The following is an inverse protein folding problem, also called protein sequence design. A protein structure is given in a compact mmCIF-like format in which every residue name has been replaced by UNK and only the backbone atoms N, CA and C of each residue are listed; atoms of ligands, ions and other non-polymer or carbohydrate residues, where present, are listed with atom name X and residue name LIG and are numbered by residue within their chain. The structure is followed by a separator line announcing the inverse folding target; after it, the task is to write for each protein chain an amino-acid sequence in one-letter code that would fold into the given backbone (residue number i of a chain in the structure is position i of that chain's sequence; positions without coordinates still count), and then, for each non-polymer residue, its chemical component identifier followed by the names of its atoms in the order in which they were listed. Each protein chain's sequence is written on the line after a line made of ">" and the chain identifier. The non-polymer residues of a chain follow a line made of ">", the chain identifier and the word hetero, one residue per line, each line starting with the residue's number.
data_IF_264417787328
#
_entry.id   IF_264417787328
#
_cell.length_a   1.000
_cell.length_b   1.000
_cell.length_c   1.000
_cell.angle_alpha   90.00
_cell.angle_beta   90.00
_cell.angle_gamma   90.00
#
_symmetry.space_group_name_H-M   'P 1'
#
loop_
_entity.id
_entity.type
_entity.pdbx_description
1 polymer ?
#
# COMPACT_ATOMS: atom_id res chain seq x y z
N UNK A 1 63.49 -4.66 9.72
CA UNK A 1 63.70 -3.77 9.23
C UNK A 1 62.81 -2.34 9.61
N UNK A 2 62.94 -1.89 10.39
CA UNK A 2 63.89 -0.71 10.44
C UNK A 2 63.47 0.59 9.51
N UNK A 3 62.50 1.26 9.35
CA UNK A 3 63.30 2.75 10.36
C UNK A 3 62.25 3.78 10.78
N UNK A 4 62.12 3.70 12.13
CA UNK A 4 62.51 4.96 13.06
C UNK A 4 61.99 6.55 12.22
N UNK A 5 61.21 7.18 13.41
CA UNK A 5 61.05 8.27 13.15
C UNK A 5 60.60 8.78 15.08
N UNK A 6 62.03 8.64 16.05
CA UNK A 6 61.33 9.50 17.04
C UNK A 6 61.66 11.06 17.13
N UNK A 7 60.93 11.73 18.14
CA UNK A 7 61.43 13.17 18.40
C UNK A 7 59.97 14.01 18.73
N UNK A 8 59.48 14.92 19.21
CA UNK A 8 60.55 15.24 21.05
C UNK A 8 58.83 16.34 21.61
N UNK A 9 59.20 15.80 22.93
CA UNK A 9 58.17 16.38 24.21
C UNK A 9 59.07 17.56 24.15
N UNK A 10 57.89 18.97 24.12
CA UNK A 10 58.32 19.96 24.59
C UNK A 10 57.09 20.39 25.34
N UNK A 11 57.39 20.50 26.85
CA UNK A 11 56.58 20.75 28.26
C UNK A 11 56.18 22.84 27.95
N UNK A 12 55.20 23.17 28.86
CA UNK A 12 54.90 24.30 29.21
C UNK A 12 55.49 25.61 28.35
N UNK A 13 53.88 25.93 28.44
CA UNK A 13 53.70 27.46 28.41
C UNK A 13 52.52 27.72 29.28
N UNK A 14 52.48 27.73 30.58
CA UNK A 14 51.08 28.12 31.21
C UNK A 14 51.02 29.91 31.25
N UNK A 15 49.70 30.12 29.86
CA UNK A 15 49.45 31.27 30.21
C UNK A 15 47.79 31.24 30.49
N UNK A 16 48.02 31.32 31.95
CA UNK A 16 46.82 31.69 32.25
C UNK A 16 46.17 33.23 31.90
N UNK A 17 45.08 32.69 31.25
CA UNK A 17 43.63 33.43 30.72
C UNK A 17 42.82 33.97 32.20
N UNK A 18 43.08 34.94 33.04
CA UNK A 18 42.08 34.93 33.90
C UNK A 18 40.81 35.71 33.07
N UNK A 19 39.78 34.60 33.13
CA UNK A 19 38.39 35.10 32.50
C UNK A 19 38.08 35.61 33.93
N UNK A 20 36.98 36.90 33.86
CA UNK A 20 36.45 37.59 35.32
C UNK A 20 34.80 36.40 35.56
N UNK A 21 35.23 35.91 36.66
CA UNK A 21 34.08 34.95 37.00
C UNK A 21 32.75 35.82 37.23
N UNK A 22 31.64 35.34 36.33
CA UNK A 22 30.46 35.86 36.19
C UNK A 22 29.56 35.12 37.20
N UNK A 23 29.42 36.03 38.45
CA UNK A 23 28.66 35.28 39.50
C UNK A 23 27.48 35.18 39.10
N UNK A 24 27.41 33.60 39.26
CA UNK A 24 25.86 33.21 38.92
C UNK A 24 25.14 33.17 40.00
N UNK A 25 23.75 34.04 39.92
CA UNK A 25 22.93 33.91 41.01
C UNK A 25 22.66 32.77 41.60
N UNK A 26 23.12 32.85 43.32
CA UNK A 26 22.88 31.38 44.06
C UNK A 26 21.25 30.58 43.80
N UNK A 27 20.99 29.88 42.96
CA UNK A 27 19.83 28.85 42.79
C UNK A 27 19.72 28.59 44.57
N UNK A 28 18.71 29.01 45.13
CA UNK A 28 18.13 28.89 46.22
C UNK A 28 16.98 27.97 46.58
N UNK A 29 17.41 27.02 46.00
CA UNK A 29 15.96 25.85 46.16
C UNK A 29 15.61 25.62 47.42
N UNK A 30 14.75 26.39 47.91
CA UNK A 30 14.00 25.41 48.56
C UNK A 30 12.58 24.49 48.76
N UNK A 31 13.36 23.57 48.83
CA UNK A 31 12.19 22.60 48.65
C UNK A 31 11.53 22.95 50.06
N UNK A 32 10.24 23.34 49.98
CA UNK A 32 9.10 23.67 50.46
C UNK A 32 7.76 23.12 50.38
N UNK A 33 7.47 21.81 49.80
CA UNK A 33 6.83 20.79 49.19
C UNK A 33 5.41 21.18 51.14
N UNK A 34 5.03 22.62 50.68
CA UNK A 34 3.72 22.83 51.36
C UNK A 34 2.57 23.62 50.37
N UNK A 35 2.30 23.24 49.22
CA UNK A 35 1.65 23.48 48.45
C UNK A 35 0.33 22.04 48.40
N UNK A 36 -0.53 22.30 49.21
CA UNK A 36 -1.78 21.50 48.84
C UNK A 36 -2.12 21.70 47.21
N UNK A 37 -2.31 20.63 46.35
CA UNK A 37 -2.68 21.09 45.09
C UNK A 37 -3.90 21.65 45.29
N UNK A 38 -3.76 23.00 44.45
CA UNK A 38 -4.54 23.28 43.61
C UNK A 38 -4.99 22.70 42.20
N UNK A 39 -6.55 22.56 41.98
CA UNK A 39 -7.38 22.16 41.16
C UNK A 39 -6.67 22.44 39.92
N UNK A 40 -5.64 21.89 39.36
CA UNK A 40 -5.03 22.82 37.79
C UNK A 40 -5.94 22.96 36.86
N UNK A 41 -6.52 24.43 36.74
CA UNK A 41 -7.31 25.32 36.08
C UNK A 41 -6.78 24.82 34.46
N UNK A 42 -7.63 24.50 33.60
CA UNK A 42 -7.24 24.45 32.25
C UNK A 42 -6.54 25.95 31.79
N UNK A 43 -5.69 27.03 32.21
CA UNK A 43 -4.47 27.07 31.96
C UNK A 43 -3.57 27.16 32.23
N UNK A 44 -3.06 26.14 33.30
CA UNK A 44 -1.92 25.20 33.94
C UNK A 44 -0.94 24.40 33.10
N UNK A 45 -2.05 23.51 31.79
CA UNK A 45 -1.78 22.87 30.68
C UNK A 45 -1.71 23.58 29.54
N UNK A 46 -2.64 24.66 29.01
CA UNK A 46 -2.08 25.88 28.28
C UNK A 46 -1.04 26.59 28.02
N UNK A 47 0.06 26.75 29.66
CA UNK A 47 1.82 27.18 29.69
C UNK A 47 2.40 26.59 29.26
N UNK A 48 2.24 24.89 28.94
CA UNK A 48 3.35 24.14 28.61
C UNK A 48 3.09 24.24 27.09
N UNK A 49 2.07 24.71 26.32
CA UNK A 49 1.88 25.01 24.64
C UNK A 49 3.04 26.36 24.58
N UNK A 50 3.74 25.79 23.63
CA UNK A 50 4.59 26.79 22.78
C UNK A 50 4.00 27.93 22.16
N UNK A 51 4.07 28.92 23.20
CA UNK A 51 3.83 30.04 22.80
C UNK A 51 3.84 31.14 21.64
N UNK A 52 4.44 30.65 20.70
CA UNK A 52 4.64 31.06 19.20
C UNK A 52 4.26 29.89 17.94
N UNK A 53 3.06 29.61 18.16
CA UNK A 53 2.38 28.62 16.95
C UNK A 53 2.21 29.02 15.70
N UNK A 54 2.96 28.81 14.68
CA UNK A 54 2.83 29.20 13.17
C UNK A 54 1.37 28.68 12.83
N UNK A 55 0.55 27.76 13.49
CA UNK A 55 -0.84 27.71 13.06
C UNK A 55 -1.59 28.13 13.55
N UNK A 56 -1.39 29.26 14.46
CA UNK A 56 -2.67 30.04 14.91
C UNK A 56 -2.08 31.85 14.03
N UNK A 57 -1.25 32.24 13.11
CA UNK A 57 -0.71 33.08 12.41
C UNK A 57 -1.88 33.29 11.31
N UNK A 58 -2.63 34.72 11.19
CA UNK A 58 -3.59 35.23 10.26
C UNK A 58 -3.42 34.54 8.96
N UNK A 59 -3.60 34.42 7.64
CA UNK A 59 -3.62 34.23 6.72
C UNK A 59 -3.02 35.36 5.63
N UNK A 60 -1.72 35.54 5.22
CA UNK A 60 -1.25 36.39 4.35
C UNK A 60 -2.07 37.27 4.02
N UNK A 61 -1.45 38.93 3.72
CA UNK A 61 -2.44 39.22 3.16
C UNK A 61 -2.47 40.10 1.61
N UNK A 62 -3.38 40.30 1.18
CA UNK A 62 -3.97 40.47 -0.53
C UNK A 62 -2.18 41.47 -0.94
N UNK A 63 -1.95 42.57 -0.62
CA UNK A 63 -0.58 43.46 -0.95
C UNK A 63 0.34 42.75 -0.74
N UNK A 64 0.76 42.16 -0.08
CA UNK A 64 1.97 41.26 0.66
C UNK A 64 1.52 40.23 -0.49
N UNK A 65 0.97 39.47 -0.77
CA UNK A 65 1.32 38.44 -1.85
C UNK A 65 1.64 39.00 -3.04
N UNK A 66 1.04 40.05 -3.36
CA UNK A 66 1.22 40.79 -4.77
C UNK A 66 2.73 41.09 -4.70
N UNK A 67 3.30 41.96 -3.66
CA UNK A 67 4.72 42.55 -3.66
C UNK A 67 5.14 41.00 -4.21
N UNK A 68 5.29 39.86 -2.42
CA UNK A 68 6.15 38.94 -3.05
C UNK A 68 6.21 38.15 -4.60
N UNK A 69 5.33 38.27 -4.96
CA UNK A 69 5.09 37.45 -6.45
C UNK A 69 6.35 38.48 -7.70
N UNK A 70 5.53 39.79 -7.15
CA UNK A 70 6.99 41.28 -7.75
C UNK A 70 8.16 40.91 -7.67
N UNK A 71 8.71 40.54 -6.42
CA UNK A 71 10.03 40.41 -5.93
C UNK A 71 10.78 39.34 -6.33
N UNK A 72 9.39 38.20 -6.59
CA UNK A 72 10.08 36.91 -6.99
C UNK A 72 10.33 36.92 -8.43
N UNK A 73 9.75 37.61 -9.40
CA UNK A 73 9.74 37.50 -10.46
C UNK A 73 11.35 39.00 -10.84
N UNK A 74 11.47 39.55 -10.24
CA UNK A 74 12.34 40.37 -10.50
C UNK A 74 13.75 39.63 -10.34
N UNK A 75 13.89 39.32 -8.40
CA UNK A 75 14.92 38.47 -8.33
C UNK A 75 15.30 37.22 -9.22
N UNK A 76 14.11 36.77 -9.96
CA UNK A 76 14.64 35.66 -10.94
C UNK A 76 15.10 36.72 -12.56
N UNK A 77 15.09 37.54 -12.42
CA UNK A 77 15.50 38.55 -13.77
C UNK A 77 16.69 39.08 -13.70
N UNK A 78 17.15 39.46 -12.17
CA UNK A 78 18.20 40.73 -11.86
C UNK A 78 19.38 39.97 -11.53
N UNK A 79 18.98 37.96 -10.79
CA UNK A 79 19.98 37.66 -10.30
C UNK A 79 20.79 37.23 -11.02
N UNK A 80 22.51 37.98 -11.12
CA UNK A 80 23.32 37.30 -12.07
C UNK A 80 24.06 36.34 -11.53
N UNK A 81 24.15 35.93 -10.34
CA UNK A 81 25.09 34.72 -9.36
C UNK A 81 23.70 34.07 -8.92
N UNK A 82 24.20 32.27 -9.11
CA UNK A 82 23.64 31.61 -7.95
C UNK A 82 23.45 31.55 -6.28
N UNK A 83 22.54 31.87 -5.77
CA UNK A 83 22.80 31.79 -4.47
C UNK A 83 23.64 30.61 -3.87
N UNK A 84 24.68 30.65 -2.22
CA UNK A 84 25.21 29.88 -2.54
C UNK A 84 24.26 28.68 -1.61
N UNK A 85 24.99 27.17 -1.89
CA UNK A 85 24.00 26.08 -1.70
C UNK A 85 23.92 25.76 0.45
N UNK A 86 23.25 25.35 0.88
CA UNK A 86 23.08 25.28 1.96
C UNK A 86 24.24 24.10 2.92
N UNK A 87 24.29 24.48 3.86
CA UNK A 87 25.02 23.19 5.06
C UNK A 87 24.70 21.96 4.83
N UNK A 88 23.22 22.18 4.97
CA UNK A 88 22.74 20.64 5.02
C UNK A 88 22.25 19.74 3.72
N UNK A 89 23.24 18.84 4.10
CA UNK A 89 23.50 18.03 2.38
C UNK A 89 23.29 16.55 2.56
N UNK A 90 22.43 16.25 3.51
CA UNK A 90 21.26 14.94 3.85
C UNK A 90 20.77 14.84 2.18
N UNK A 91 21.58 13.15 1.49
CA UNK A 91 20.82 12.72 0.67
C UNK A 91 20.83 11.15 1.23
N UNK A 92 19.51 10.55 0.54
CA UNK A 92 19.11 9.13 1.11
C UNK A 92 20.43 8.49 0.50
N UNK A 93 20.79 7.29 1.16
CA UNK A 93 21.35 6.19 0.94
C UNK A 93 20.46 5.70 0.03
N UNK A 94 21.55 4.69 -1.10
CA UNK A 94 20.67 4.08 -2.01
C UNK A 94 20.80 2.65 -1.43
N UNK A 95 20.88 1.94 0.21
CA UNK A 95 20.82 0.63 0.19
C UNK A 95 20.59 1.09 1.92
N UNK A 96 19.61 0.43 2.08
CA UNK A 96 19.76 0.09 3.78
C UNK A 96 20.87 -0.47 4.63
N UNK A 97 21.43 -0.31 5.28
CA UNK A 97 22.59 -1.33 6.13
C UNK A 97 22.08 -1.62 7.44
N UNK A 98 20.71 -1.68 7.48
CA UNK A 98 20.43 -1.79 9.18
C UNK A 98 19.69 -0.60 10.29
N UNK A 99 19.36 -1.12 10.82
CA UNK A 99 18.74 -0.05 11.98
C UNK A 99 20.46 0.54 12.50
N UNK A 100 20.99 0.30 12.88
CA UNK A 100 22.14 0.81 13.35
C UNK A 100 22.81 1.15 12.86
N UNK A 101 22.92 1.98 11.04
CA UNK A 101 23.98 2.43 10.56
C UNK A 101 23.72 3.90 10.88
N UNK A 102 25.03 4.79 10.95
CA UNK A 102 24.34 6.05 11.25
C UNK A 102 23.77 7.06 10.57
N UNK A 103 24.11 6.49 8.97
CA UNK A 103 23.16 7.23 7.84
C UNK A 103 21.90 6.38 7.72
N UNK A 104 20.69 6.65 8.41
CA UNK A 104 19.43 6.12 7.59
C UNK A 104 18.51 6.58 6.52
N UNK A 105 17.37 5.90 5.90
CA UNK A 105 16.61 5.96 4.83
C UNK A 105 15.81 6.73 5.50
N UNK A 106 14.74 7.64 4.71
CA UNK A 106 13.72 8.25 5.28
C UNK A 106 12.63 7.05 4.96
N UNK A 107 11.40 7.48 5.55
CA UNK A 107 10.22 6.85 5.02
C UNK A 107 10.12 7.04 3.71
N UNK A 108 9.30 6.30 2.96
CA UNK A 108 8.78 6.86 1.90
C UNK A 108 7.47 7.78 1.28
N UNK A 109 7.19 8.30 2.33
CA UNK A 109 6.40 9.58 2.63
C UNK A 109 7.33 10.91 2.77
N UNK A 110 8.32 10.74 2.80
CA UNK A 110 9.02 11.77 2.59
C UNK A 110 9.64 12.07 0.90
N UNK A 111 9.64 13.61 0.79
CA UNK A 111 9.12 13.97 -0.69
C UNK A 111 10.59 14.15 -0.70
N UNK A 112 12.09 13.50 -0.11
CA UNK A 112 13.21 13.49 -0.81
C UNK A 112 13.66 11.94 -1.01
N UNK A 113 13.20 11.14 -0.43
CA UNK A 113 13.47 9.59 -0.56
C UNK A 113 13.21 9.43 -2.33
N UNK A 114 13.96 7.95 -2.09
CA UNK A 114 14.09 7.33 -3.25
C UNK A 114 12.86 6.74 -3.79
N UNK A 115 11.96 6.19 -3.34
CA UNK A 115 11.03 5.62 -3.45
C UNK A 115 9.51 6.61 -3.16
N UNK A 116 9.74 7.79 -3.40
CA UNK A 116 8.77 8.76 -2.93
C UNK A 116 7.97 8.80 -3.92
N UNK A 117 6.36 8.48 -3.71
CA UNK A 117 5.50 8.52 -4.79
C UNK A 117 4.56 9.64 -4.63
N UNK A 118 4.06 10.95 -5.42
CA UNK A 118 3.28 11.72 -4.88
C UNK A 118 1.98 11.21 -4.71
N UNK A 119 0.94 11.57 -3.88
CA UNK A 119 0.13 11.45 -3.02
C UNK A 119 -1.06 11.23 -4.43
N UNK A 120 -2.21 10.91 -3.97
CA UNK A 120 -3.59 10.90 -4.99
C UNK A 120 -3.55 12.19 -5.65
N UNK A 121 -3.72 11.85 -7.32
CA UNK A 121 -4.19 13.48 -8.07
C UNK A 121 -5.63 13.81 -8.07
N UNK A 122 -6.54 12.71 -7.93
CA UNK A 122 -7.80 12.92 -7.68
C UNK A 122 -8.66 12.06 -6.55
N UNK A 123 -9.90 12.20 -6.27
CA UNK A 123 -10.79 11.09 -5.77
C UNK A 123 -11.45 9.84 -6.67
N UNK A 124 -10.99 8.72 -6.62
CA UNK A 124 -11.85 7.92 -7.65
C UNK A 124 -13.03 7.85 -7.36
N UNK A 125 -14.13 7.97 -8.44
CA UNK A 125 -15.31 7.94 -8.76
C UNK A 125 -16.26 7.34 -8.07
N UNK A 126 -15.73 6.13 -8.12
CA UNK A 126 -16.51 4.97 -7.39
C UNK A 126 -15.94 4.49 -5.91
N UNK A 127 -14.49 4.67 -5.67
CA UNK A 127 -14.38 4.94 -4.19
C UNK A 127 -15.44 5.87 -3.38
N UNK A 128 -15.33 7.16 -3.81
CA UNK A 128 -16.69 8.00 -3.21
C UNK A 128 -18.12 7.64 -3.43
N UNK A 129 -18.40 6.68 -4.34
CA UNK A 129 -20.05 6.35 -4.36
C UNK A 129 -19.96 4.78 -3.45
N UNK A 130 -18.70 3.83 -3.10
CA UNK A 130 -18.57 3.40 -2.53
C UNK A 130 -18.61 3.74 -1.00
N UNK A 131 -18.11 4.68 -0.59
CA UNK A 131 -17.93 5.13 0.76
C UNK A 131 -18.99 5.96 1.26
N UNK A 132 -19.87 6.48 0.33
CA UNK A 132 -21.38 7.31 0.74
C UNK A 132 -22.88 6.36 0.78
N UNK A 133 -22.63 5.16 -0.18
CA UNK A 133 -23.88 4.43 -1.14
C UNK A 133 -23.84 3.07 -0.09
N UNK A 134 -22.91 2.51 -1.16
CA UNK A 134 -22.86 0.51 -0.99
C UNK A 134 -22.36 0.63 0.63
N UNK A 135 -21.12 1.47 1.17
CA UNK A 135 -20.80 0.49 2.55
C UNK A 135 -21.97 0.59 3.49
N UNK A 136 -23.01 1.78 3.79
CA UNK A 136 -24.03 2.03 4.51
C UNK A 136 -25.21 0.46 4.51
N UNK A 137 -25.38 0.28 2.71
CA UNK A 137 -26.01 -0.81 2.14
C UNK A 137 -25.59 -1.86 2.89
N UNK A 138 -24.32 -2.44 2.19
CA UNK A 138 -23.73 -3.52 2.94
C UNK A 138 -24.41 -3.99 4.38
N UNK A 139 -23.99 -3.07 5.11
CA UNK A 139 -24.20 -2.67 6.63
C UNK A 139 -25.36 -3.11 6.83
N UNK A 140 -26.19 -2.51 6.10
CA UNK A 140 -27.71 -2.76 6.72
C UNK A 140 -28.28 -3.93 6.32
N UNK A 141 -27.73 -4.40 4.96
CA UNK A 141 -28.21 -5.45 4.64
C UNK A 141 -28.24 -7.08 5.06
N UNK A 142 -26.46 -7.09 5.87
CA UNK A 142 -26.29 -8.29 6.43
C UNK A 142 -25.96 -7.63 7.80
N UNK A 143 -26.59 -6.59 8.58
CA UNK A 143 -26.77 -6.93 9.54
C UNK A 143 -27.27 -7.97 10.54
N UNK A 144 -27.05 -8.54 11.57
CA UNK A 144 -27.40 -9.59 12.44
C UNK A 144 -27.68 -9.17 13.51
N UNK A 145 -28.60 -8.80 14.71
CA UNK A 145 -28.76 -7.88 15.69
C UNK A 145 -28.18 -9.05 16.92
N UNK A 146 -27.17 -8.52 17.57
CA UNK A 146 -26.82 -9.00 18.29
C UNK A 146 -27.09 -8.08 19.98
N UNK A 147 -28.06 -9.07 20.62
CA UNK A 147 -28.72 -8.01 22.06
C UNK A 147 -27.60 -7.88 22.96
N UNK A 148 -28.18 -6.91 23.72
CA UNK A 148 -26.56 -6.96 24.71
C UNK A 148 -26.56 -7.46 26.13
N UNK A 149 -25.50 -8.13 26.10
CA UNK A 149 -24.77 -8.77 26.97
C UNK A 149 -24.55 -10.29 26.73
N UNK A 150 -24.49 -10.01 25.39
CA UNK A 150 -24.25 -11.87 24.56
C UNK A 150 -23.08 -12.23 24.45
N UNK A 151 -22.73 -12.81 24.84
CA UNK A 151 -21.45 -13.28 24.90
C UNK A 151 -20.97 -14.09 24.02
N UNK A 152 -19.75 -13.58 22.94
CA UNK A 152 -19.53 -14.22 21.17
C UNK A 152 -19.02 -15.43 21.32
N UNK A 153 -19.30 -16.03 20.56
CA UNK A 153 -18.78 -17.80 20.80
C UNK A 153 -17.49 -17.66 20.27
N UNK A 154 -16.21 -17.97 20.98
CA UNK A 154 -15.04 -18.15 19.92
C UNK A 154 -14.92 -19.01 19.32
N UNK A 155 -14.58 -18.87 17.76
CA UNK A 155 -14.41 -19.97 17.09
C UNK A 155 -12.83 -20.65 16.88
N UNK A 156 -12.79 -22.00 17.07
CA UNK A 156 -11.71 -22.70 17.02
C UNK A 156 -11.29 -22.79 15.33
N UNK A 157 -12.04 -22.28 14.20
CA UNK A 157 -11.95 -22.21 13.29
C UNK A 157 -10.60 -21.52 12.93
N UNK A 158 -9.86 -22.28 11.99
CA UNK A 158 -8.30 -21.27 12.09
C UNK A 158 -7.28 -21.72 13.00
N UNK A 159 -7.57 -22.62 13.92
CA UNK A 159 -6.30 -23.32 14.95
C UNK A 159 -6.29 -24.75 14.20
N UNK A 160 -4.79 -25.34 14.98
CA UNK A 160 -4.67 -26.46 14.77
C UNK A 160 -5.06 -27.33 16.19
N UNK A 161 -5.67 -28.45 16.06
CA UNK A 161 -6.63 -28.89 17.20
C UNK A 161 -4.96 -29.71 18.37
N UNK A 162 -5.40 -29.95 19.31
CA UNK A 162 -4.63 -30.17 20.55
C UNK A 162 -5.02 -31.78 20.67
N UNK A 163 -4.11 -32.59 21.30
CA UNK A 163 -4.35 -33.69 22.33
C UNK A 163 -5.08 -33.63 22.91
N UNK A 164 -5.97 -34.28 23.26
CA UNK A 164 -6.35 -34.07 24.96
C UNK A 164 -5.85 -34.23 26.28
N UNK A 165 -4.80 -34.87 26.01
CA UNK A 165 -3.71 -35.25 27.62
C UNK A 165 -4.39 -36.58 27.79
N UNK A 166 -5.71 -37.74 27.77
CA UNK A 166 -5.81 -38.61 27.76
C UNK A 166 -4.94 -39.72 28.00
N UNK A 167 -3.81 -39.82 26.83
CA UNK A 167 -2.91 -40.67 26.85
C UNK A 167 -1.01 -39.94 27.46
N UNK A 168 -0.33 -40.89 28.03
CA UNK A 168 1.09 -40.10 28.19
C UNK A 168 1.73 -39.52 27.01
N UNK A 169 1.49 -40.40 26.03
CA UNK A 169 1.95 -40.57 24.75
C UNK A 169 1.43 -39.15 23.67
N UNK A 170 0.61 -37.90 24.44
CA UNK A 170 0.16 -36.64 23.86
C UNK A 170 0.67 -35.98 24.36
N UNK A 171 1.59 -35.89 25.53
CA UNK A 171 2.42 -34.73 26.09
C UNK A 171 3.35 -33.74 25.03
N UNK A 172 3.84 -34.89 23.57
CA UNK A 172 5.17 -34.05 23.25
C UNK A 172 5.09 -34.37 21.63
N UNK A 173 3.51 -34.85 21.36
CA UNK A 173 2.84 -35.14 20.22
C UNK A 173 2.89 -33.54 19.32
N UNK A 174 2.81 -33.83 18.14
CA UNK A 174 2.52 -32.08 17.30
C UNK A 174 1.20 -32.21 17.56
N UNK A 175 0.67 -31.28 16.78
CA UNK A 175 -0.45 -30.66 17.09
C UNK A 175 -1.07 -31.44 15.75
N UNK A 176 -2.51 -31.68 15.91
CA UNK A 176 -3.45 -32.42 14.74
C UNK A 176 -3.27 -31.83 13.04
N UNK A 177 -2.91 -31.96 12.38
CA UNK A 177 -3.80 -31.61 11.18
C UNK A 177 -5.04 -30.59 10.75
N UNK A 178 -5.41 -29.60 10.13
CA UNK A 178 -6.27 -29.02 9.61
C UNK A 178 -7.63 -29.86 9.71
N UNK A 179 -8.79 -30.22 10.14
CA UNK A 179 -10.12 -31.09 9.42
C UNK A 179 -10.71 -30.41 8.74
N UNK A 180 -10.93 -31.43 7.64
CA UNK A 180 -11.86 -30.89 6.51
C UNK A 180 -11.18 -31.53 5.18
N UNK A 181 -10.15 -32.55 5.28
CA UNK A 181 -9.46 -33.75 4.06
C UNK A 181 -9.07 -32.90 2.74
N UNK A 182 -8.08 -32.93 2.65
CA UNK A 182 -7.54 -32.37 1.46
C UNK A 182 -6.87 -30.66 1.14
N UNK A 183 -6.80 -30.05 2.49
CA UNK A 183 -6.00 -28.57 2.85
C UNK A 183 -5.32 -28.65 3.62
N UNK A 184 -3.70 -28.65 3.13
CA UNK A 184 -2.77 -28.45 3.94
C UNK A 184 -2.56 -27.12 5.15
N UNK A 185 -3.39 -26.21 4.20
CA UNK A 185 -3.71 -24.49 5.27
C UNK A 185 -4.98 -24.53 6.19
N UNK A 186 -4.90 -23.91 6.68
CA UNK A 186 -5.84 -23.35 7.77
C UNK A 186 -6.66 -22.74 6.80
N UNK A 187 -8.01 -23.09 7.03
CA UNK A 187 -9.03 -21.89 5.81
C UNK A 187 -9.70 -20.70 7.34
N UNK A 188 -9.75 -19.93 6.65
CA UNK A 188 -9.92 -18.29 7.28
C UNK A 188 -11.21 -18.26 8.10
N UNK A 189 -11.89 -17.47 8.80
CA UNK A 189 -12.70 -17.59 9.71
C UNK A 189 -13.34 -15.93 8.95
N UNK A 190 -14.60 -16.06 8.55
CA UNK A 190 -15.86 -15.65 7.88
C UNK A 190 -15.97 -14.79 9.31
N UNK A 191 -16.02 -13.33 9.18
CA UNK A 191 -15.84 -12.31 10.41
C UNK A 191 -17.50 -11.82 9.56
N UNK A 192 -18.44 -11.15 10.52
CA UNK A 192 -19.69 -10.70 10.42
C UNK A 192 -19.53 -9.13 9.58
N UNK A 193 -19.91 -8.38 8.79
CA UNK A 193 -19.91 -7.21 8.30
C UNK A 193 -20.42 -6.22 9.69
N UNK A 194 -19.40 -5.35 9.80
CA UNK A 194 -19.61 -4.93 10.90
C UNK A 194 -19.32 -3.38 10.54
N UNK A 195 -19.54 -2.12 11.27
CA UNK A 195 -19.08 -0.73 10.77
C UNK A 195 -17.55 -0.50 11.07
N UNK A 196 -16.86 -1.37 11.47
CA UNK A 196 -15.59 -1.84 11.40
C UNK A 196 -15.13 -2.60 10.52
N UNK A 197 -15.30 -3.40 9.56
CA UNK A 197 -15.18 -4.57 8.94
C UNK A 197 -15.96 -4.36 7.65
N UNK A 198 -16.48 -3.17 6.87
CA UNK A 198 -17.01 -3.25 5.56
C UNK A 198 -15.97 -3.54 4.47
N UNK A 199 -16.09 -4.84 3.50
CA UNK A 199 -15.50 -5.22 2.72
C UNK A 199 -15.26 -4.14 1.85
N UNK A 200 -14.21 -4.02 1.50
CA UNK A 200 -13.60 -3.05 0.32
C UNK A 200 -13.05 -3.85 -0.60
N UNK A 201 -12.19 -2.96 -1.57
CA UNK A 201 -11.43 -3.23 -2.82
C UNK A 201 -9.51 -3.24 -2.11
N UNK A 202 -9.33 -4.05 -1.93
CA UNK A 202 -7.97 -3.99 -1.61
C UNK A 202 -6.88 -3.61 -2.29
N UNK A 203 -6.83 -4.52 -3.40
CA UNK A 203 -6.20 -4.51 -4.75
C UNK A 203 -6.81 -4.98 -6.03
N UNK A 204 -6.33 -4.94 -7.13
CA UNK A 204 -6.31 -5.85 -8.30
C UNK A 204 -4.96 -6.66 -8.60
N UNK A 205 -5.28 -7.62 -9.13
CA UNK A 205 -3.75 -8.36 -9.70
C UNK A 205 -3.85 -8.61 -11.51
N UNK A 206 -3.87 -8.11 -12.12
CA UNK A 206 -4.17 -8.28 -13.66
C UNK A 206 -2.49 -9.32 -13.99
N UNK A 207 -3.06 -10.18 -14.15
CA UNK A 207 -1.70 -11.12 -15.26
C UNK A 207 -2.27 -11.50 -16.61
N UNK A 208 -1.10 -11.82 -16.74
CA UNK A 208 -1.42 -12.07 -18.66
C UNK A 208 -0.59 -13.14 -18.64
N UNK A 209 -0.65 -14.48 -19.48
CA UNK A 209 -0.06 -15.51 -20.00
C UNK A 209 0.36 -15.61 -21.11
N UNK A 210 1.37 -15.94 -22.22
CA UNK A 210 1.29 -15.97 -23.34
C UNK A 210 2.21 -17.02 -23.69
N UNK A 211 1.78 -18.35 -23.25
CA UNK A 211 2.49 -19.67 -24.07
C UNK A 211 3.52 -19.72 -24.84
N UNK A 212 3.07 -19.02 -25.91
CA UNK A 212 4.07 -18.80 -27.23
C UNK A 212 4.94 -17.73 -27.16
N UNK A 213 5.44 -16.85 -26.14
CA UNK A 213 6.86 -16.51 -25.95
C UNK A 213 7.87 -17.47 -25.77
N UNK A 214 7.93 -18.66 -25.47
CA UNK A 214 9.06 -19.21 -25.70
C UNK A 214 9.70 -19.73 -26.89
N UNK A 215 9.12 -19.36 -28.41
CA UNK A 215 9.04 -19.63 -29.61
C UNK A 215 9.39 -17.78 -29.86
N UNK A 216 8.44 -17.15 -29.38
CA UNK A 216 8.71 -16.09 -30.44
C UNK A 216 8.24 -15.04 -29.02
N UNK A 217 9.23 -14.11 -28.69
CA UNK A 217 9.59 -13.11 -27.62
C UNK A 217 8.77 -11.89 -28.01
N UNK A 218 8.00 -11.73 -29.20
CA UNK A 218 7.29 -10.54 -29.17
C UNK A 218 6.50 -10.60 -29.07
N UNK A 219 5.40 -11.79 -28.50
CA UNK A 219 4.21 -11.95 -27.44
C UNK A 219 4.48 -11.77 -26.09
N UNK A 220 6.14 -11.99 -25.43
CA UNK A 220 5.96 -11.23 -24.39
C UNK A 220 6.07 -9.51 -24.56
N UNK A 221 6.66 -9.16 -25.33
CA UNK A 221 6.76 -7.64 -25.61
C UNK A 221 5.60 -6.42 -25.57
N UNK A 222 4.67 -7.53 -26.72
CA UNK A 222 3.14 -6.90 -26.84
C UNK A 222 2.45 -7.17 -25.26
N UNK A 223 2.52 -7.94 -24.94
CA UNK A 223 1.72 -8.82 -23.47
C UNK A 223 2.09 -7.14 -22.61
N UNK A 224 3.30 -6.98 -22.20
CA UNK A 224 3.62 -6.36 -21.50
C UNK A 224 3.43 -4.83 -21.84
N UNK A 225 3.62 -4.38 -23.21
CA UNK A 225 3.09 -3.22 -23.44
C UNK A 225 1.46 -2.91 -23.59
N UNK A 226 0.96 -3.93 -23.47
CA UNK A 226 -0.64 -3.73 -23.29
C UNK A 226 -1.15 -3.76 -22.15
N UNK A 227 -1.12 -4.61 -21.14
CA UNK A 227 -0.57 -4.64 -19.97
C UNK A 227 -0.17 -3.15 -18.81
N UNK A 228 0.55 -2.83 -19.31
CA UNK A 228 1.42 -1.27 -18.85
C UNK A 228 0.59 -0.13 -19.46
N UNK A 229 -0.31 -0.30 -20.60
CA UNK A 229 -1.49 0.92 -21.58
C UNK A 229 -3.04 0.43 -20.59
N UNK A 230 -2.83 -0.41 -20.07
CA UNK A 230 -4.45 -0.59 -19.50
C UNK A 230 -4.29 -0.30 -18.02
N UNK A 231 -2.90 -0.20 -17.25
CA UNK A 231 -3.09 -0.17 -15.78
C UNK A 231 -2.24 1.11 -15.41
N UNK A 232 -1.53 1.48 -16.37
CA UNK A 232 -0.54 2.98 -15.95
C UNK A 232 0.80 2.15 -15.28
N UNK A 233 0.69 1.26 -14.47
CA UNK A 233 2.24 0.84 -13.84
C UNK A 233 3.35 -0.06 -14.53
N UNK A 234 4.17 -0.06 -14.75
CA UNK A 234 5.44 -0.86 -15.48
C UNK A 234 4.91 -2.46 -14.53
N UNK A 235 4.66 -3.58 -16.15
CA UNK A 235 4.46 -5.02 -15.40
C UNK A 235 5.79 -5.39 -14.87
N UNK A 236 5.82 -6.61 -14.18
CA UNK A 236 6.87 -7.51 -13.87
C UNK A 236 6.83 -8.78 -14.75
N UNK A 237 7.31 -8.78 -14.97
CA UNK A 237 7.94 -10.00 -16.13
C UNK A 237 7.61 -11.51 -15.55
N UNK A 238 6.78 -12.34 -15.60
CA UNK A 238 6.51 -13.84 -15.01
C UNK A 238 7.53 -15.21 -16.02
N UNK A 239 8.00 -15.50 -15.19
CA UNK A 239 8.79 -16.66 -15.20
C UNK A 239 8.03 -18.11 -15.09
N UNK A 240 8.27 -19.11 -15.76
CA UNK A 240 7.68 -20.55 -15.99
C UNK A 240 8.26 -21.14 -14.93
N UNK A 241 7.20 -21.41 -14.02
CA UNK A 241 7.48 -22.32 -12.72
C UNK A 241 7.89 -24.24 -13.28
N UNK A 242 7.31 -24.82 -13.61
CA UNK A 242 6.96 -25.81 -14.09
C UNK A 242 6.99 -25.77 -15.97
N UNK A 243 7.97 -26.99 -16.04
CA UNK A 243 8.24 -27.17 -17.39
C UNK A 243 7.51 -28.50 -17.87
N UNK A 244 6.57 -28.67 -18.97
CA UNK A 244 5.80 -29.40 -19.79
C UNK A 244 6.18 -29.89 -21.38
N UNK A 245 6.81 -30.74 -21.24
CA UNK A 245 7.38 -31.12 -22.92
C UNK A 245 5.93 -30.81 -24.13
N UNK A 246 4.99 -31.60 -23.48
CA UNK A 246 3.74 -32.00 -23.84
C UNK A 246 3.20 -30.07 -24.66
N UNK A 247 3.30 -29.34 -24.11
CA UNK A 247 3.09 -27.88 -24.56
C UNK A 247 4.43 -27.42 -24.49
N UNK A 248 5.34 -27.79 -24.88
CA UNK A 248 6.66 -27.20 -25.29
C UNK A 248 7.30 -26.02 -24.66
N UNK A 249 6.98 -26.14 -23.11
CA UNK A 249 7.11 -25.14 -22.10
C UNK A 249 7.99 -25.76 -21.60
N UNK A 250 9.15 -24.81 -20.88
CA UNK A 250 10.51 -25.03 -19.95
C UNK A 250 10.29 -24.09 -18.65
N UNK A 251 10.92 -24.52 -18.14
CA UNK A 251 11.10 -23.74 -16.64
C UNK A 251 12.32 -22.45 -16.56
N UNK A 252 11.95 -21.52 -16.03
CA UNK A 252 13.13 -20.37 -16.32
C UNK A 252 12.45 -19.45 -17.48
N UNK A 253 12.06 -19.97 -18.66
CA UNK A 253 11.46 -19.21 -19.81
C UNK A 253 10.64 -18.25 -19.04
N UNK A 254 10.58 -16.94 -19.80
CA UNK A 254 10.31 -15.78 -19.74
C UNK A 254 8.56 -15.40 -20.03
N UNK A 255 7.40 -15.82 -19.30
CA UNK A 255 6.59 -16.42 -20.69
C UNK A 255 5.07 -15.20 -20.09
N UNK A 256 4.96 -14.06 -19.02
CA UNK A 256 3.99 -13.29 -18.96
C UNK A 256 4.75 -11.53 -18.35
N UNK A 257 3.17 -11.37 -18.20
CA UNK A 257 3.84 -10.24 -17.56
C UNK A 257 2.52 -9.94 -16.49
N UNK A 258 2.72 -8.96 -15.45
CA UNK A 258 1.71 -9.15 -14.18
C UNK A 258 1.72 -7.71 -13.74
N UNK A 259 0.53 -7.08 -13.08
CA UNK A 259 0.87 -5.63 -12.28
C UNK A 259 -0.27 -6.02 -11.25
N UNK A 260 -0.02 -5.44 -9.78
CA UNK A 260 -0.82 -5.29 -9.33
C UNK A 260 -1.03 -3.75 -8.68
N UNK A 261 -1.99 -3.42 -8.79
CA UNK A 261 -2.98 -2.06 -8.72
C UNK A 261 -3.80 -1.52 -7.28
N UNK A 262 -2.93 -0.98 -6.63
CA UNK A 262 -3.72 -0.93 -5.13
C UNK A 262 -4.70 0.51 -4.94
N UNK A 263 -4.97 1.02 -3.71
CA UNK A 263 -5.72 2.20 -3.72
C UNK A 263 -6.70 2.89 -4.64
N UNK A 264 -6.58 4.03 -5.06
CA UNK A 264 -7.13 4.58 -6.48
C UNK A 264 -6.94 4.38 -7.35
N UNK A 265 -6.03 3.75 -7.97
CA UNK A 265 -5.85 3.32 -9.22
C UNK A 265 -6.39 1.84 -9.37
N UNK A 266 -6.37 1.10 -8.42
CA UNK A 266 -7.42 -0.30 -8.41
C UNK A 266 -8.76 -0.15 -8.79
N UNK A 267 -9.33 0.99 -8.34
CA UNK A 267 -10.91 1.83 -8.19
C UNK A 267 -11.18 2.09 -9.58
N UNK A 268 -10.05 3.02 -10.09
CA UNK A 268 -10.17 3.42 -11.38
C UNK A 268 -10.07 2.31 -12.50
N UNK A 269 -9.10 1.20 -12.02
CA UNK A 269 -9.50 0.14 -13.22
C UNK A 269 -10.62 -0.37 -13.26
N UNK A 270 -11.55 -0.88 -12.14
CA UNK A 270 -12.83 -1.52 -12.00
C UNK A 270 -14.04 -0.71 -12.35
N UNK A 271 -13.74 1.00 -12.19
CA UNK A 271 -15.11 1.26 -12.61
C UNK A 271 -14.45 1.98 -14.79
N UNK A 272 -13.79 1.56 -15.02
CA UNK A 272 -13.48 1.54 -16.34
C UNK A 272 -13.96 0.19 -17.09
N UNK A 273 -13.39 -1.00 -15.78
CA UNK A 273 -13.83 -2.24 -16.71
C UNK A 273 -15.48 -2.69 -16.80
N UNK A 274 -15.80 -2.12 -15.71
CA UNK A 274 -17.68 -2.29 -15.13
C UNK A 274 -18.75 -0.91 -16.05
N UNK A 275 -18.13 -0.46 -16.68
CA UNK A 275 -18.77 0.76 -17.03
C UNK A 275 -18.25 0.92 -18.65
N UNK A 276 -17.03 0.46 -19.08
CA UNK A 276 -16.66 0.28 -20.53
C UNK A 276 -16.33 -0.27 -21.06
N UNK A 277 -15.71 -1.52 -20.71
CA UNK A 277 -15.04 -2.87 -21.02
C UNK A 277 -16.46 -4.06 -21.34
N UNK A 278 -16.75 -3.91 -19.79
CA UNK A 278 -17.62 -5.55 -19.98
C UNK A 278 -18.88 -5.38 -20.97
N UNK A 279 -19.61 -3.98 -20.86
CA UNK A 279 -20.89 -3.69 -21.74
C UNK A 279 -21.01 -3.70 -23.25
N UNK A 280 -19.20 -3.34 -23.88
CA UNK A 280 -19.12 -3.76 -25.27
C UNK A 280 -18.80 -5.44 -25.77
N UNK A 281 -18.49 -5.80 -24.30
CA UNK A 281 -18.52 -7.84 -24.96
C UNK A 281 -20.11 -8.17 -25.27
N UNK A 282 -19.86 -8.95 -26.74
CA UNK A 282 -21.17 -9.15 -27.39
C UNK A 282 -21.44 -10.71 -26.33
N UNK A 283 -22.47 -11.07 -26.20
CA UNK A 283 -23.42 -12.42 -25.54
C UNK A 283 -22.43 -12.79 -24.09
N UNK A 284 -22.13 -11.52 -23.52
CA UNK A 284 -21.56 -11.78 -22.01
C UNK A 284 -22.86 -11.78 -21.11
N UNK A 285 -22.65 -13.27 -20.46
CA UNK A 285 -23.17 -13.35 -19.33
C UNK A 285 -23.28 -12.82 -17.71
N UNK A 286 -21.68 -12.41 -17.60
CA UNK A 286 -21.44 -12.24 -16.33
C UNK A 286 -19.96 -12.95 -16.13
N UNK A 287 -20.12 -12.64 -14.58
CA UNK A 287 -18.69 -13.72 -13.91
C UNK A 287 -19.42 -14.50 -13.61
N UNK A 288 -18.89 -15.75 -13.80
CA UNK A 288 -19.22 -17.11 -12.78
C UNK A 288 -19.46 -16.72 -11.59
N UNK A 289 -20.78 -17.34 -10.99
CA UNK A 289 -21.06 -17.44 -9.39
C UNK A 289 -20.20 -18.07 -7.68
N UNK A 290 -20.04 -19.30 -9.18
CA UNK A 290 -18.57 -20.29 -8.51
C UNK A 290 -17.39 -19.94 -8.17
N UNK A 291 -16.92 -18.51 -8.90
CA UNK A 291 -15.50 -17.93 -8.96
C UNK A 291 -15.63 -17.73 -7.58
N UNK A 292 -14.16 -17.92 -6.68
CA UNK A 292 -13.91 -17.37 -5.67
C UNK A 292 -12.76 -18.33 -4.80
N UNK A 293 -11.84 -18.15 -3.65
CA UNK A 293 -10.56 -18.71 -3.11
C UNK A 293 -11.38 -19.08 -1.96
N UNK A 294 -12.07 -18.85 -1.08
CA UNK A 294 -12.75 -19.39 -0.10
C UNK A 294 -12.43 -18.06 1.01
N UNK A 295 -11.83 -16.73 0.24
CA UNK A 295 -10.96 -15.83 0.89
C UNK A 295 -11.93 -14.59 1.15
N UNK A 296 -12.57 -14.70 -0.22
CA UNK A 296 -13.03 -12.80 -0.38
C UNK A 296 -12.27 -12.74 -2.07
N UNK A 297 -11.52 -13.66 -2.32
CA UNK A 297 -10.56 -12.76 -3.82
C UNK A 297 -11.53 -13.39 -4.58
N UNK A 298 -11.97 -12.51 -6.14
CA UNK A 298 -12.42 -13.20 -7.02
C UNK A 298 -11.96 -13.04 -8.56
N UNK A 299 -11.96 -13.63 -9.58
CA UNK A 299 -10.96 -14.11 -10.51
C UNK A 299 -12.16 -14.37 -11.65
N UNK A 300 -11.66 -13.44 -12.46
CA UNK A 300 -12.48 -14.12 -13.79
C UNK A 300 -11.28 -13.53 -14.96
N UNK A 301 -11.43 -14.09 -16.41
CA UNK A 301 -10.49 -13.90 -17.62
C UNK A 301 -11.19 -13.41 -18.45
N UNK A 302 -10.09 -12.75 -19.14
CA UNK A 302 -10.54 -11.79 -20.32
C UNK A 302 -10.18 -12.22 -21.65
N UNK A 303 -10.78 -12.64 -22.49
CA UNK A 303 -10.36 -13.04 -23.89
C UNK A 303 -9.62 -12.09 -24.46
N UNK A 304 -8.49 -12.20 -25.60
CA UNK A 304 -7.71 -11.52 -26.57
C UNK A 304 -8.77 -10.38 -27.21
N UNK A 305 -9.72 -11.12 -27.78
CA UNK A 305 -10.07 -10.21 -28.61
C UNK A 305 -11.22 -8.94 -27.57
N UNK A 306 -10.93 -8.77 -26.32
CA UNK A 306 -12.07 -8.10 -24.86
C UNK A 306 -10.98 -7.46 -24.95
N UNK A 307 -9.68 -7.33 -25.06
CA UNK A 307 -8.10 -6.59 -24.55
C UNK A 307 -8.52 -5.09 -25.39
N UNK A 308 -9.23 -5.26 -26.61
CA UNK A 308 -9.14 -4.19 -27.72
C UNK A 308 -10.46 -3.28 -27.26
N UNK A 309 -11.04 -3.71 -26.25
CA UNK A 309 -12.49 -2.55 -25.81
C UNK A 309 -11.95 -1.64 -24.88
N UNK A 310 -10.50 -1.64 -24.60
CA UNK A 310 -10.30 -0.80 -23.38
C UNK A 310 -9.81 0.54 -24.05
N UNK A 311 -10.66 1.59 -23.20
CA UNK A 311 -10.19 2.88 -24.32
C UNK A 311 -8.66 3.11 -24.69
N UNK A 312 -7.57 2.63 -23.63
CA UNK A 312 -6.06 3.00 -23.95
C UNK A 312 -5.44 1.99 -24.64
N UNK A 313 -5.89 1.05 -25.76
CA UNK A 313 -5.72 0.09 -26.19
C UNK A 313 -6.66 0.35 -27.94
N UNK A 314 -7.83 0.32 -27.48
CA UNK A 314 -8.54 1.27 -28.68
C UNK A 314 -8.14 2.23 -29.85
N UNK A 315 -7.33 3.44 -29.29
CA UNK A 315 -6.84 4.53 -29.89
C UNK A 315 -5.55 3.74 -30.45
N UNK A 316 -4.55 3.14 -30.00
CA UNK A 316 -3.52 2.43 -30.82
C UNK A 316 -3.54 1.50 -31.05
N UNK A 317 -4.77 0.36 -31.38
CA UNK A 317 -4.84 -0.80 -31.41
C UNK A 317 -4.15 -1.19 -32.74
N UNK A 318 -3.62 -0.34 -34.49
CA UNK A 318 -3.01 -0.68 -35.29
C UNK A 318 -1.54 -0.75 -34.85
N UNK A 319 -1.04 -0.04 -33.81
CA UNK A 319 0.34 0.13 -33.78
C UNK A 319 1.02 -1.58 -32.83
N UNK A 320 0.12 -2.66 -32.56
CA UNK A 320 -0.28 -3.69 -31.78
C UNK A 320 0.24 -4.66 -33.32
N UNK A 321 0.94 -5.67 -33.36
CA UNK A 321 0.98 -6.81 -34.05
C UNK A 321 -0.14 -7.91 -34.34
N UNK A 322 -1.00 -8.13 -35.39
CA UNK A 322 -1.83 -8.39 -35.30
C UNK A 322 -1.96 -10.15 -34.78
N UNK A 323 -2.85 -10.61 -34.11
CA UNK A 323 -3.20 -11.76 -33.15
C UNK A 323 -2.08 -12.13 -31.88
N UNK A 324 -1.17 -11.39 -31.51
CA UNK A 324 -0.04 -10.93 -30.98
C UNK A 324 -1.04 -10.40 -29.73
N UNK A 325 -2.09 -9.72 -29.10
CA UNK A 325 -2.23 -9.70 -28.42
C UNK A 325 -2.72 -11.06 -26.96
N UNK A 326 -2.45 -11.04 -25.88
CA UNK A 326 -2.75 -12.04 -25.04
C UNK A 326 -4.28 -11.75 -24.60
N UNK A 327 -4.79 -12.58 -23.74
CA UNK A 327 -6.05 -12.25 -23.03
C UNK A 327 -4.96 -11.82 -21.15
N UNK A 328 -6.04 -11.53 -20.66
CA UNK A 328 -5.73 -11.54 -18.99
C UNK A 328 -6.51 -12.31 -17.96
N UNK A 329 -5.99 -12.39 -17.09
CA UNK A 329 -6.37 -13.01 -15.86
C UNK A 329 -6.73 -11.48 -14.53
N UNK A 330 -8.14 -11.50 -13.79
CA UNK A 330 -8.34 -10.01 -13.29
C UNK A 330 -8.18 -10.75 -12.19
N UNK A 331 -7.48 -10.45 -10.60
CA UNK A 331 -7.84 -11.00 -9.79
C UNK A 331 -8.03 -9.86 -8.88
N UNK A 332 -9.38 -9.67 -8.44
CA UNK A 332 -10.17 -9.09 -7.62
C UNK A 332 -9.57 -8.89 -5.94
N UNK A 333 -8.57 -8.15 -5.39
CA UNK A 333 -9.26 -8.68 -4.01
C UNK A 333 -9.52 -7.63 -3.19
N UNK A 334 -10.61 -8.68 -2.02
CA UNK A 334 -11.10 -7.27 -1.34
C UNK A 334 -10.72 -7.84 0.17
N UNK A 335 -11.09 -7.01 1.37
CA UNK A 335 -11.02 -6.93 2.43
C UNK A 335 -11.78 -8.03 3.35
N UNK A 336 -12.59 -8.63 2.37
CA UNK A 336 -14.01 -9.77 2.55
C UNK A 336 -13.56 -11.14 3.22
N UNK A 337 -13.81 -11.26 4.18
CA UNK A 337 -13.24 -12.67 4.66
C UNK A 337 -13.87 -14.15 3.76
N UNK A 338 -14.92 -14.11 3.42
CA UNK A 338 -15.63 -15.51 2.67
C UNK A 338 -16.02 -14.33 1.11
N UNK A 339 -16.32 -15.83 0.46
CA UNK A 339 -16.70 -15.38 -1.11
C UNK A 339 -17.82 -15.03 -1.49
N UNK A 340 -18.78 -15.32 -0.38
CA UNK A 340 -20.37 -15.00 -0.45
C UNK A 340 -19.75 -13.10 -0.34
N UNK A 341 -19.30 -13.04 1.01
CA UNK A 341 -18.99 -11.52 0.85
C UNK A 341 -18.22 -10.42 -0.56
N UNK A 342 -17.45 -10.88 -1.21
CA UNK A 342 -16.72 -10.86 -2.23
C UNK A 342 -17.67 -10.53 -3.50
N UNK A 343 -18.19 -11.38 -3.49
CA UNK A 343 -19.52 -11.54 -4.50
C UNK A 343 -20.52 -10.35 -4.49
N UNK A 344 -20.93 -10.13 -3.04
CA UNK A 344 -21.36 -9.21 -2.48
C UNK A 344 -20.74 -8.02 -2.69
N UNK A 345 -19.89 -7.50 -2.19
CA UNK A 345 -19.43 -6.21 -2.71
C UNK A 345 -19.40 -6.02 -4.51
N UNK A 346 -19.08 -7.29 -5.04
CA UNK A 346 -19.21 -7.07 -6.34
C UNK A 346 -20.33 -6.75 -7.40
N UNK A 347 -21.29 -7.23 -6.81
CA UNK A 347 -22.73 -6.98 -7.20
C UNK A 347 -23.07 -5.66 -7.16
N UNK A 348 -22.90 -4.74 -5.59
CA UNK A 348 -22.70 -3.88 -5.29
C UNK A 348 -22.30 -2.45 -6.35
N UNK A 349 -21.06 -3.24 -6.55
CA UNK A 349 -20.09 -2.42 -7.48
C UNK A 349 -20.68 -2.13 -9.00
N UNK A 350 -21.29 -3.31 -9.54
CA UNK A 350 -22.35 -3.43 -10.67
C UNK A 350 -21.86 -4.53 -11.44
N UNK A 351 -21.09 -5.64 -11.13
CA UNK A 351 -20.42 -6.51 -11.70
C UNK A 351 -22.19 -7.95 -11.81
N UNK A 352 -22.38 -8.17 -13.27
CA UNK A 352 -23.30 -9.66 -13.13
C UNK A 352 -22.54 -10.22 -13.19
N UNK A 353 -23.55 -11.23 -12.66
CA UNK A 353 -23.27 -12.97 -12.29
C UNK A 353 -23.90 -13.80 -12.61
N UNK A 354 -23.72 -14.93 -12.93
CA UNK A 354 -24.25 -16.10 -13.58
C UNK A 354 -24.06 -17.31 -13.04
N UNK A 355 -25.13 -18.38 -13.16
CA UNK A 355 -24.82 -19.38 -12.20
C UNK A 355 -25.09 -19.70 -10.91
N UNK A 356 -25.05 -21.03 -10.87
CA UNK A 356 -25.58 -21.16 -8.85
C UNK A 356 -24.37 -20.76 -8.63
N UNK A 357 -24.90 -19.78 -7.12
CA UNK A 357 -23.89 -19.79 -6.12
C UNK A 357 -23.53 -20.87 -5.18
N UNK A 358 -22.56 -21.34 -4.97
CA UNK A 358 -21.85 -22.00 -3.96
C UNK A 358 -22.10 -21.39 -2.93
N UNK A 359 -22.33 -22.31 -1.65
CA UNK A 359 -22.61 -21.29 -0.18
C UNK A 359 -21.26 -21.30 0.10
#
# INVERSE_FOLDING_TARGET
>A
MATLREGTRMASALGRRQIPLRTVPSCASRFASTQAGKPSTASDVLIDLDSASSFTTPTPDAKEIEAFNAAAAEKKNTRNKQLPGNRYQYHPPKYYRGPLHPVQVPSSSDPTARDFVPGPFSMPRLKHTYDNTIAPDLMTLTYTHVPPGTVLPESNKGVLREWDGSSPYHKNRPRRGPRGGGSSRLGILERDISWHNIPEIEGVTINSYAPLSGQNKEYLHVARAVVQAISGGFPEVTTVKHGVVQWGVRKGDKSGAKVTLKGGAAYEFIDKLVTLVLPKIKDWQGINATTGDDSGNLAFGLKPAWMAFFPEIEFNYDMYPARLMPGCDIFIKTTGTSDRQGRLLMQALGFPFYGKATH
#
